data_IF_880918503209
#
_entry.id   IF_880918503209
#
_cell.length_a   1.000
_cell.length_b   1.000
_cell.length_c   1.000
_cell.angle_alpha   90.00
_cell.angle_beta   90.00
_cell.angle_gamma   90.00
#
_symmetry.space_group_name_H-M   'P 1'
#
loop_
_entity.id
_entity.type
_entity.pdbx_description
1 polymer ?
#
# COMPACT_ATOMS: atom_id res chain seq x y z
N UNK A 1 51.95 16.28 -44.09
CA UNK A 1 51.16 14.99 -45.53
C UNK A 1 50.26 14.24 -44.09
N UNK A 2 49.13 15.09 -43.40
CA UNK A 2 47.68 14.72 -43.70
C UNK A 2 47.54 13.17 -43.76
N UNK A 3 46.38 12.65 -43.32
CA UNK A 3 45.08 13.16 -43.59
C UNK A 3 44.30 12.62 -41.94
N UNK A 4 43.58 13.62 -41.46
CA UNK A 4 42.41 12.74 -40.18
C UNK A 4 41.49 12.53 -40.55
N UNK A 5 40.57 11.63 -39.52
CA UNK A 5 38.96 11.24 -39.48
C UNK A 5 38.65 9.88 -39.70
N UNK A 6 38.21 9.58 -37.67
CA UNK A 6 36.79 8.97 -38.30
C UNK A 6 36.47 8.91 -36.58
N UNK A 7 36.17 9.17 -35.90
CA UNK A 7 35.35 9.25 -34.35
C UNK A 7 34.14 8.77 -34.67
N UNK A 8 33.76 7.19 -34.71
CA UNK A 8 32.33 7.21 -34.96
C UNK A 8 31.76 6.78 -33.63
N UNK A 9 31.00 7.78 -33.03
CA UNK A 9 30.18 7.33 -32.30
C UNK A 9 29.61 5.71 -32.21
N UNK A 10 30.20 4.78 -31.24
CA UNK A 10 29.23 3.53 -30.85
C UNK A 10 28.96 3.88 -29.00
N UNK A 11 27.78 4.23 -29.11
CA UNK A 11 27.58 4.73 -27.90
C UNK A 11 25.66 4.28 -28.02
N UNK A 12 24.99 4.25 -28.87
CA UNK A 12 23.60 4.34 -29.14
C UNK A 12 23.17 2.94 -29.07
N UNK A 13 23.49 1.96 -29.84
CA UNK A 13 23.26 0.76 -30.33
C UNK A 13 23.15 -0.20 -29.10
N UNK A 14 24.10 -0.46 -28.34
CA UNK A 14 24.17 -1.62 -27.18
C UNK A 14 23.23 -1.17 -25.95
N UNK A 15 23.00 0.27 -25.80
CA UNK A 15 22.04 0.05 -24.67
C UNK A 15 20.41 -0.22 -25.23
N UNK A 16 20.03 0.00 -26.21
CA UNK A 16 18.56 -0.68 -27.15
C UNK A 16 18.47 -1.82 -26.95
N UNK A 17 19.92 -3.01 -27.35
CA UNK A 17 19.91 -4.54 -27.53
C UNK A 17 20.05 -4.83 -25.89
N UNK A 18 20.34 -4.34 -24.83
CA UNK A 18 20.22 -4.68 -23.61
C UNK A 18 18.65 -4.50 -22.98
N UNK A 19 18.09 -3.53 -23.11
CA UNK A 19 16.61 -2.97 -23.07
C UNK A 19 15.87 -3.93 -23.93
N UNK A 20 15.99 -5.06 -24.81
CA UNK A 20 15.14 -5.34 -25.81
C UNK A 20 15.04 -6.84 -25.31
N UNK A 21 16.65 -7.09 -24.74
CA UNK A 21 16.48 -8.31 -24.50
C UNK A 21 15.73 -8.18 -22.83
N UNK A 22 15.81 -7.44 -22.01
CA UNK A 22 15.15 -7.39 -20.66
C UNK A 22 13.53 -7.69 -21.19
N UNK A 23 12.92 -6.84 -21.97
CA UNK A 23 12.00 -7.27 -22.35
C UNK A 23 11.54 -7.82 -23.00
N UNK A 24 12.33 -9.18 -23.74
CA UNK A 24 11.89 -9.92 -24.21
C UNK A 24 11.77 -10.76 -23.46
N UNK A 25 12.61 -11.02 -22.33
CA UNK A 25 12.54 -12.16 -20.99
C UNK A 25 11.17 -11.76 -20.18
N UNK A 26 10.97 -10.41 -20.38
CA UNK A 26 9.30 -10.26 -19.64
C UNK A 26 8.26 -10.62 -20.30
N UNK A 27 8.22 -10.68 -21.26
CA UNK A 27 7.04 -10.93 -21.98
C UNK A 27 6.98 -12.23 -21.97
N UNK A 28 7.80 -12.83 -22.23
CA UNK A 28 8.06 -14.54 -22.45
C UNK A 28 7.14 -14.90 -21.02
N UNK A 29 7.33 -14.49 -18.88
CA UNK A 29 6.66 -15.03 -18.76
C UNK A 29 5.18 -14.39 -18.24
N UNK A 30 4.83 -13.37 -19.12
CA UNK A 30 3.65 -12.79 -18.63
C UNK A 30 2.96 -12.24 -20.23
N UNK A 31 2.45 -13.83 -20.92
CA UNK A 31 2.03 -13.72 -22.70
C UNK A 31 0.44 -12.73 -22.50
N UNK A 32 0.00 -12.10 -21.55
CA UNK A 32 -1.24 -11.60 -21.84
C UNK A 32 -0.88 -9.98 -21.59
N UNK A 33 0.20 -9.60 -21.39
CA UNK A 33 1.03 -8.15 -21.90
C UNK A 33 1.03 -7.90 -23.11
N UNK A 34 0.81 -8.86 -23.70
CA UNK A 34 0.72 -8.90 -25.26
C UNK A 34 -0.81 -8.74 -26.05
N UNK A 35 -1.48 -8.93 -25.73
CA UNK A 35 -3.37 -8.50 -26.14
C UNK A 35 -3.37 -7.02 -26.01
N UNK A 36 -2.51 -6.27 -24.72
CA UNK A 36 -3.54 -5.09 -25.03
C UNK A 36 -1.93 -4.15 -25.66
N UNK A 37 -2.00 -4.30 -26.93
CA UNK A 37 -1.58 -3.12 -27.49
C UNK A 37 -2.00 -1.95 -27.54
N UNK A 38 -3.65 -1.91 -27.48
CA UNK A 38 -4.50 -0.78 -26.96
C UNK A 38 -4.40 0.22 -25.72
N UNK A 39 -3.59 -0.42 -24.64
CA UNK A 39 -3.50 0.15 -23.46
C UNK A 39 -1.83 1.11 -23.67
N UNK A 40 -1.25 0.03 -24.82
CA UNK A 40 0.00 0.92 -24.73
C UNK A 40 0.53 2.59 -25.68
N UNK A 41 -0.63 2.81 -25.74
CA UNK A 41 -1.30 4.50 -25.84
C UNK A 41 -0.81 5.66 -24.89
N UNK A 42 -1.26 4.63 -23.67
CA UNK A 42 -1.07 5.69 -22.04
C UNK A 42 0.34 4.72 -21.84
N UNK A 43 1.43 4.08 -22.12
CA UNK A 43 1.89 3.53 -21.72
C UNK A 43 3.73 4.56 -21.67
N UNK A 44 3.58 5.49 -22.00
CA UNK A 44 4.63 6.69 -22.69
C UNK A 44 5.04 7.20 -21.42
N UNK A 45 4.38 6.90 -19.99
CA UNK A 45 5.08 7.40 -18.65
C UNK A 45 6.47 6.51 -18.87
N UNK A 46 7.52 8.04 -18.33
CA UNK A 46 8.61 8.03 -17.87
C UNK A 46 8.89 7.40 -16.22
N UNK A 47 9.76 6.81 -15.95
CA UNK A 47 9.56 6.48 -14.51
C UNK A 47 10.20 8.05 -13.77
N UNK A 48 10.34 9.13 -14.17
CA UNK A 48 10.88 9.99 -13.39
C UNK A 48 9.70 10.83 -13.17
N UNK A 49 8.23 10.25 -13.23
CA UNK A 49 6.66 10.99 -13.17
C UNK A 49 6.16 11.04 -11.61
N UNK A 50 6.43 9.46 -11.50
CA UNK A 50 5.97 9.14 -9.92
C UNK A 50 6.67 9.18 -8.97
N UNK A 51 6.47 10.35 -8.07
CA UNK A 51 7.74 10.28 -6.36
C UNK A 51 7.88 9.50 -5.61
N UNK A 52 9.09 9.32 -5.36
CA UNK A 52 9.42 8.25 -4.15
C UNK A 52 10.37 8.61 -3.07
N UNK A 53 9.97 8.01 -1.50
CA UNK A 53 10.69 8.71 -0.62
C UNK A 53 10.87 7.54 0.09
N UNK A 54 12.73 7.50 0.68
CA UNK A 54 13.48 6.70 1.43
C UNK A 54 12.87 6.83 2.64
N UNK A 55 12.77 5.43 3.46
CA UNK A 55 12.32 5.47 4.62
C UNK A 55 13.52 5.54 5.30
N UNK A 56 13.74 6.09 6.07
CA UNK A 56 15.08 6.99 7.00
C UNK A 56 15.61 5.43 7.79
N UNK A 57 16.87 6.21 7.98
CA UNK A 57 18.01 4.71 8.41
C UNK A 57 17.51 3.36 7.56
N UNK A 58 17.26 3.45 6.46
CA UNK A 58 17.19 1.70 5.68
C UNK A 58 17.66 2.49 3.92
N UNK A 59 17.45 1.29 2.97
CA UNK A 59 18.03 1.68 1.47
C UNK A 59 16.52 1.74 1.03
N UNK A 60 15.81 1.27 1.59
CA UNK A 60 14.32 1.05 1.18
C UNK A 60 14.01 2.63 0.24
N UNK A 61 13.13 2.42 -0.81
CA UNK A 61 12.61 3.39 -1.28
C UNK A 61 11.17 3.17 -1.56
N UNK A 62 10.31 4.15 -1.20
CA UNK A 62 8.99 3.14 -1.69
C UNK A 62 8.13 4.45 -2.75
N UNK A 63 7.41 4.01 -3.33
CA UNK A 63 6.95 4.88 -4.34
C UNK A 63 6.05 5.49 -3.33
N UNK A 64 5.31 7.03 -3.45
CA UNK A 64 4.72 7.73 -2.73
C UNK A 64 2.75 7.12 -2.65
N UNK A 65 2.52 6.45 -3.18
CA UNK A 65 1.81 5.55 -3.57
C UNK A 65 1.71 4.11 -3.17
N UNK A 66 1.41 3.43 -2.57
CA UNK A 66 1.45 2.05 -2.58
C UNK A 66 0.54 1.26 -2.74
N UNK A 67 0.34 0.45 -3.45
CA UNK A 67 -0.71 -0.56 -3.55
C UNK A 67 -1.07 -1.55 -2.60
N UNK A 68 -2.58 -1.12 -2.12
CA UNK A 68 -2.77 -1.65 -0.69
C UNK A 68 -3.86 -3.22 -1.50
N UNK A 69 -3.69 -4.06 -0.89
CA UNK A 69 -4.77 -5.40 -0.94
C UNK A 69 -5.16 -5.52 -0.18
N UNK A 70 -5.49 -4.90 0.38
CA UNK A 70 -6.96 -5.34 1.48
C UNK A 70 -9.01 -5.37 1.11
N UNK A 71 -8.69 -4.89 -0.07
CA UNK A 71 -9.65 -4.95 -1.03
C UNK A 71 -9.99 -6.11 -1.64
N UNK A 72 -8.44 -7.11 -2.25
CA UNK A 72 -8.65 -7.99 -2.61
C UNK A 72 -8.03 -9.35 -2.73
N UNK A 73 -8.80 -10.11 -1.14
CA UNK A 73 -8.94 -11.46 -0.96
C UNK A 73 -10.65 -11.41 -1.00
N UNK A 74 -10.65 -13.28 -1.25
CA UNK A 74 -12.07 -13.64 -0.96
C UNK A 74 -12.77 -13.81 -2.38
N UNK A 75 -12.23 -13.22 -3.59
CA UNK A 75 -13.02 -13.23 -4.41
C UNK A 75 -13.11 -14.34 -5.74
N UNK A 76 -14.38 -13.99 -6.41
CA UNK A 76 -14.54 -14.61 -7.83
C UNK A 76 -13.26 -15.04 -8.62
N UNK A 77 -13.37 -16.07 -9.29
CA UNK A 77 -12.06 -16.05 -10.37
C UNK A 77 -11.89 -14.95 -11.12
N UNK A 78 -13.31 -14.62 -11.48
CA UNK A 78 -12.69 -13.03 -12.64
C UNK A 78 -12.24 -12.21 -11.56
N UNK A 79 -12.56 -12.06 -10.34
CA UNK A 79 -12.01 -10.65 -9.81
C UNK A 79 -10.71 -11.21 -9.12
N UNK A 80 -10.54 -12.18 -8.89
CA UNK A 80 -8.99 -12.56 -8.78
C UNK A 80 -8.13 -12.13 -10.17
N UNK A 81 -8.79 -12.45 -11.65
CA UNK A 81 -7.96 -12.07 -12.31
C UNK A 81 -7.69 -10.60 -12.63
N UNK A 82 -8.64 -9.65 -12.01
CA UNK A 82 -8.67 -8.23 -12.16
C UNK A 82 -8.03 -7.79 -11.07
N UNK A 83 -7.77 -8.08 -9.98
CA UNK A 83 -7.11 -8.10 -8.94
C UNK A 83 -5.40 -7.98 -9.04
N UNK A 84 -4.77 -9.55 -10.22
CA UNK A 84 -4.22 -9.58 -10.69
C UNK A 84 -3.39 -8.95 -11.59
N UNK A 85 -4.20 -8.15 -12.80
CA UNK A 85 -4.12 -6.90 -13.18
C UNK A 85 -3.80 -5.66 -12.81
N UNK A 86 -4.92 -5.54 -11.61
CA UNK A 86 -4.38 -4.20 -11.00
C UNK A 86 -3.35 -3.68 -10.28
N UNK A 87 -2.68 -5.32 -9.90
CA UNK A 87 -1.30 -5.11 -9.36
C UNK A 87 -0.11 -4.83 -10.27
N UNK A 88 -0.46 -5.54 -11.37
CA UNK A 88 0.39 -5.44 -12.32
C UNK A 88 0.48 -3.68 -13.39
N UNK A 89 -1.02 -3.51 -13.71
CA UNK A 89 -1.16 -1.87 -14.16
C UNK A 89 -0.56 -0.85 -13.12
N UNK A 90 -0.75 -0.72 -11.95
CA UNK A 90 -0.06 -0.13 -10.98
C UNK A 90 1.18 -0.08 -11.14
N UNK A 91 2.18 -1.19 -11.24
CA UNK A 91 3.69 -1.17 -11.37
C UNK A 91 4.19 -0.54 -12.61
N UNK A 92 3.32 -1.05 -13.73
CA UNK A 92 3.39 0.25 -14.98
C UNK A 92 3.30 1.64 -14.78
N UNK A 93 2.13 1.91 -13.65
CA UNK A 93 2.17 2.85 -13.57
C UNK A 93 3.10 3.99 -12.51
N UNK A 94 4.14 2.83 -12.22
CA UNK A 94 5.17 3.90 -11.43
C UNK A 94 5.16 3.32 -9.98
N UNK A 95 4.36 2.61 -9.43
CA UNK A 95 4.04 2.29 -8.15
C UNK A 95 4.73 0.58 -7.68
N UNK A 96 5.85 0.58 -6.78
CA UNK A 96 6.69 0.03 -6.94
C UNK A 96 6.38 -0.87 -5.53
N UNK A 97 5.81 0.02 -4.61
CA UNK A 97 5.58 -1.00 -3.65
C UNK A 97 4.24 -1.45 -3.19
N UNK A 98 4.03 -2.58 -2.60
CA UNK A 98 2.91 -3.39 -2.71
C UNK A 98 2.56 -3.58 -1.21
N UNK A 99 1.46 -3.23 -0.63
CA UNK A 99 1.01 -3.48 1.07
C UNK A 99 -0.25 -4.34 1.20
N UNK A 100 0.45 -6.00 2.00
CA UNK A 100 -0.62 -6.87 2.04
C UNK A 100 -0.96 -7.27 3.09
N UNK A 101 -1.66 -8.37 3.71
CA UNK A 101 -1.34 -8.99 5.35
C UNK A 101 -2.12 -10.75 4.84
N UNK A 102 -1.97 -11.47 5.80
CA UNK A 102 -2.11 -12.92 5.81
C UNK A 102 -3.69 -12.49 6.44
N UNK A 103 -3.83 -11.87 7.10
CA UNK A 103 -5.27 -11.34 7.29
C UNK A 103 -6.53 -11.61 6.18
N UNK A 104 -5.97 -10.54 5.40
CA UNK A 104 -6.80 -10.39 3.64
C UNK A 104 -7.26 -11.13 2.95
N UNK A 105 -7.95 -11.55 3.42
CA UNK A 105 -8.90 -12.54 2.56
C UNK A 105 -8.40 -14.24 3.20
N UNK A 106 -8.01 -14.12 4.24
CA UNK A 106 -6.92 -15.51 4.98
C UNK A 106 -5.74 -16.38 3.98
N UNK A 107 -5.27 -14.90 3.77
CA UNK A 107 -4.01 -15.54 2.65
C UNK A 107 -4.61 -15.50 1.02
N UNK A 108 -5.52 -15.03 1.11
CA UNK A 108 -5.78 -14.75 -0.58
C UNK A 108 -5.22 -13.58 -1.18
N UNK A 109 -5.24 -12.07 -0.94
CA UNK A 109 -4.58 -11.14 -1.20
C UNK A 109 -2.77 -11.23 -1.26
N UNK A 110 -2.44 -12.10 -0.16
CA UNK A 110 -1.06 -12.45 -0.31
C UNK A 110 -0.51 -13.19 -1.59
N UNK A 111 -1.58 -14.19 -1.99
CA UNK A 111 -1.45 -15.35 -3.30
C UNK A 111 -1.53 -14.12 -4.62
N UNK A 112 -2.28 -13.25 -4.46
CA UNK A 112 -2.51 -12.65 -5.60
C UNK A 112 -1.57 -12.02 -5.97
N UNK A 113 -1.11 -10.97 -4.47
CA UNK A 113 0.22 -10.22 -4.96
C UNK A 113 1.45 -10.91 -5.32
N UNK A 114 1.14 -12.16 -4.93
CA UNK A 114 2.18 -13.38 -5.57
C UNK A 114 2.34 -13.94 -6.96
N UNK A 115 1.01 -14.14 -7.45
CA UNK A 115 0.86 -14.02 -8.85
C UNK A 115 1.28 -13.46 -9.74
N UNK A 116 1.05 -11.89 -8.98
CA UNK A 116 1.46 -10.51 -9.91
C UNK A 116 2.82 -10.54 -9.95
N UNK A 117 3.16 -10.51 -9.03
CA UNK A 117 4.74 -9.83 -9.14
C UNK A 117 5.74 -11.20 -9.43
N UNK A 118 5.17 -12.28 -10.05
CA UNK A 118 6.28 -13.27 -10.42
C UNK A 118 6.71 -12.60 -11.66
N UNK A 119 6.44 -11.80 -12.40
CA UNK A 119 6.61 -11.68 -13.89
C UNK A 119 7.38 -10.26 -13.63
N UNK A 120 7.87 -9.96 -12.61
CA UNK A 120 8.19 -8.32 -12.17
C UNK A 120 9.31 -8.51 -11.56
N UNK A 121 10.74 -7.66 -11.73
CA UNK A 121 12.17 -7.85 -11.47
C UNK A 121 11.73 -7.55 -9.54
N UNK A 122 12.33 -8.83 -8.54
CA UNK A 122 11.98 -8.50 -7.51
C UNK A 122 12.36 -7.49 -6.63
N UNK A 123 14.04 -7.34 -7.39
CA UNK A 123 14.87 -6.33 -6.89
C UNK A 123 14.49 -4.73 -6.92
N UNK A 124 13.47 -4.54 -7.88
CA UNK A 124 12.56 -3.30 -7.92
C UNK A 124 11.17 -3.09 -7.61
N UNK A 125 11.45 -4.24 -6.60
CA UNK A 125 10.58 -3.67 -5.71
C UNK A 125 9.84 -3.84 -4.48
N UNK A 126 8.99 -3.65 -3.67
CA UNK A 126 8.85 -3.39 -2.42
C UNK A 126 7.80 -3.92 -2.07
N UNK A 127 7.60 -5.28 -1.03
CA UNK A 127 6.24 -6.15 -0.43
C UNK A 127 6.82 -5.69 1.10
N UNK A 128 5.22 -5.38 1.33
CA UNK A 128 5.10 -5.20 2.98
C UNK A 128 4.16 -6.14 3.30
N UNK A 129 4.20 -6.75 4.15
CA UNK A 129 3.27 -7.70 4.89
C UNK A 129 3.40 -7.43 6.23
N UNK A 130 2.73 -8.22 7.03
CA UNK A 130 2.09 -8.32 8.29
C UNK A 130 2.07 -9.50 9.10
N UNK A 131 1.65 -9.26 10.08
CA UNK A 131 1.82 -10.33 10.93
C UNK A 131 0.94 -10.19 12.73
N UNK A 132 0.52 -11.57 13.58
CA UNK A 132 0.26 -10.95 14.66
C UNK A 132 -1.31 -11.01 14.86
N UNK A 133 -2.20 -11.14 13.55
CA UNK A 133 -3.37 -11.53 13.64
C UNK A 133 -3.75 -13.02 12.86
N UNK A 134 -4.25 -13.80 13.73
CA UNK A 134 -4.56 -15.22 13.58
C UNK A 134 -6.03 -15.76 13.60
N UNK A 135 -6.18 -16.95 13.06
CA UNK A 135 -7.78 -17.53 12.80
C UNK A 135 -7.54 -18.81 12.51
N UNK A 136 -5.98 -19.52 12.67
CA UNK A 136 -5.86 -21.38 12.65
C UNK A 136 -4.98 -21.39 14.00
N UNK A 137 -5.24 -20.67 15.10
CA UNK A 137 -4.66 -21.25 16.27
C UNK A 137 -5.93 -21.70 17.21
N UNK A 138 -5.28 -22.44 18.31
CA UNK A 138 -6.18 -22.10 19.62
C UNK A 138 -5.61 -21.05 20.53
N UNK A 139 -6.62 -19.91 21.12
CA UNK A 139 -5.86 -19.34 21.98
C UNK A 139 -5.57 -17.89 21.53
N UNK A 140 -5.02 -17.13 21.84
CA UNK A 140 -4.85 -15.26 21.51
C UNK A 140 -5.80 -14.53 22.29
N UNK A 141 -5.66 -13.19 21.71
CA UNK A 141 -6.59 -12.53 22.40
C UNK A 141 -7.32 -11.81 21.16
N UNK A 142 -8.66 -12.32 21.52
CA UNK A 142 -10.15 -11.69 20.64
C UNK A 142 -9.81 -10.64 19.76
N UNK A 143 -10.16 -10.89 18.66
CA UNK A 143 -9.48 -9.40 17.90
C UNK A 143 -10.95 -9.04 17.01
N UNK A 144 -11.70 -10.23 16.30
CA UNK A 144 -12.78 -9.76 15.43
C UNK A 144 -13.26 -10.92 14.57
N UNK A 145 -14.49 -11.30 13.97
CA UNK A 145 -14.41 -12.08 13.86
C UNK A 145 -14.87 -11.58 11.55
N UNK A 146 -14.84 -12.40 11.54
CA UNK A 146 -15.10 -12.31 9.64
C UNK A 146 -15.88 -13.80 8.97
N UNK A 147 -16.38 -13.84 7.70
CA UNK A 147 -16.93 -14.82 7.02
C UNK A 147 -15.97 -15.39 5.98
N UNK A 148 -15.70 -16.49 5.59
CA UNK A 148 -14.62 -17.27 4.98
C UNK A 148 -15.43 -17.41 3.51
N UNK A 149 -14.80 -17.54 2.79
CA UNK A 149 -15.30 -17.65 1.34
C UNK A 149 -15.85 -18.61 1.08
N UNK A 150 -16.50 -19.88 1.96
CA UNK A 150 -17.25 -20.92 2.22
C UNK A 150 -18.57 -20.52 3.53
N UNK A 151 -18.59 -19.58 3.35
CA UNK A 151 -19.79 -18.70 4.32
C UNK A 151 -19.85 -19.07 5.86
N UNK A 152 -18.04 -19.88 6.20
CA UNK A 152 -18.61 -19.81 7.58
C UNK A 152 -17.80 -18.75 8.59
N UNK A 153 -18.44 -18.83 10.02
CA UNK A 153 -17.16 -17.47 10.57
C UNK A 153 -16.16 -17.85 11.03
N UNK A 154 -15.64 -17.13 11.38
CA UNK A 154 -13.61 -17.45 11.54
C UNK A 154 -13.37 -16.44 12.74
N UNK A 155 -13.10 -16.69 13.62
CA UNK A 155 -12.71 -15.79 14.54
C UNK A 155 -11.11 -15.40 14.58
N UNK A 156 -10.55 -14.17 14.83
CA UNK A 156 -9.70 -13.46 14.54
C UNK A 156 -9.13 -13.29 15.67
N UNK A 157 -7.79 -13.22 16.43
CA UNK A 157 -6.88 -13.47 17.26
C UNK A 157 -5.89 -12.65 17.12
N UNK A 158 -5.21 -11.65 18.31
CA UNK A 158 -3.74 -11.24 18.31
C UNK A 158 -3.05 -12.05 19.24
N UNK A 159 -2.18 -12.64 18.52
CA UNK A 159 -0.86 -13.59 18.78
C UNK A 159 0.35 -13.44 18.07
N UNK A 160 1.53 -12.10 19.07
CA UNK A 160 2.50 -12.05 18.28
C UNK A 160 3.78 -13.26 19.08
N UNK A 161 3.55 -14.15 19.53
CA UNK A 161 4.38 -14.87 20.20
C UNK A 161 5.42 -15.50 19.05
N UNK A 162 6.84 -15.96 19.36
CA UNK A 162 7.63 -16.43 18.57
C UNK A 162 7.46 -17.46 17.40
N UNK A 163 6.83 -18.29 17.83
CA UNK A 163 6.60 -19.57 17.18
C UNK A 163 5.61 -18.75 16.08
N UNK A 164 4.63 -17.79 16.33
CA UNK A 164 3.67 -17.91 15.65
C UNK A 164 4.29 -16.43 14.33
N UNK A 165 4.94 -15.98 14.79
CA UNK A 165 6.03 -15.12 13.81
C UNK A 165 6.79 -15.55 13.02
N UNK A 166 7.13 -16.23 13.32
CA UNK A 166 8.16 -17.50 12.07
C UNK A 166 7.35 -18.11 11.29
N UNK A 167 5.96 -18.55 12.23
CA UNK A 167 5.07 -19.32 10.93
C UNK A 167 4.35 -18.56 10.12
N UNK A 168 4.44 -17.12 10.43
CA UNK A 168 3.54 -16.66 9.45
C UNK A 168 4.66 -15.70 8.62
N UNK A 169 5.58 -15.67 8.91
CA UNK A 169 6.75 -15.12 7.81
C UNK A 169 6.78 -16.74 6.91
N UNK A 170 6.98 -17.66 7.25
CA UNK A 170 7.21 -18.86 6.42
C UNK A 170 5.65 -18.95 5.26
N UNK A 171 4.84 -18.67 5.94
CA UNK A 171 3.74 -18.84 4.86
C UNK A 171 3.31 -17.72 4.36
N UNK A 172 3.75 -16.18 4.57
CA UNK A 172 3.74 -15.12 3.36
C UNK A 172 4.74 -15.51 2.46
N UNK A 173 6.12 -15.57 2.44
CA UNK A 173 6.85 -15.89 1.75
C UNK A 173 6.68 -17.05 0.66
N UNK A 174 5.83 -18.07 1.45
CA UNK A 174 4.80 -19.13 0.71
C UNK A 174 4.04 -18.56 -0.26
N UNK A 175 3.53 -17.87 0.21
CA UNK A 175 1.97 -17.26 -0.42
C UNK A 175 2.14 -16.51 -1.85
N UNK A 176 3.75 -15.16 -0.97
CA UNK A 176 3.89 -14.35 -1.80
C UNK A 176 5.09 -14.86 -3.27
N UNK A 177 5.68 -16.21 -3.16
CA UNK A 177 6.78 -16.79 -3.71
C UNK A 177 7.71 -16.33 -4.40
N UNK A 178 7.96 -15.58 -2.82
CA UNK A 178 9.77 -15.19 -2.65
C UNK A 178 10.44 -15.19 -1.48
N UNK A 179 11.62 -15.19 -1.42
CA UNK A 179 12.36 -15.93 -0.69
C UNK A 179 12.72 -14.20 0.24
N UNK A 180 12.46 -13.21 0.42
CA UNK A 180 12.42 -12.33 1.22
C UNK A 180 11.20 -10.98 1.20
N UNK A 181 10.87 -10.31 2.45
CA UNK A 181 9.74 -9.70 2.48
C UNK A 181 10.97 -8.26 3.23
N UNK A 182 10.41 -7.05 2.04
CA UNK A 182 10.79 -5.74 2.20
C UNK A 182 10.63 -5.43 3.92
N UNK A 183 9.41 -5.49 4.10
CA UNK A 183 9.11 -4.52 5.50
C UNK A 183 7.85 -5.33 5.93
N UNK A 184 8.25 -6.39 7.13
CA UNK A 184 6.99 -7.10 7.90
C UNK A 184 6.50 -6.39 9.44
N UNK A 185 5.57 -5.86 9.44
CA UNK A 185 4.89 -5.36 10.08
C UNK A 185 4.21 -6.01 11.53
N UNK A 186 4.29 -5.90 12.51
CA UNK A 186 3.22 -5.73 14.08
C UNK A 186 1.72 -5.83 12.88
N UNK A 187 0.59 -6.22 12.75
CA UNK A 187 -0.61 -5.40 12.53
C UNK A 187 -1.10 -5.05 13.90
N UNK A 188 -1.50 -5.26 14.66
CA UNK A 188 -1.77 -4.63 15.98
C UNK A 188 -0.98 -5.14 17.44
N UNK A 189 -0.24 -3.57 18.10
CA UNK A 189 -0.17 -4.14 19.53
C UNK A 189 -0.80 -5.78 20.21
N UNK A 190 -0.20 -6.50 20.35
CA UNK A 190 -0.55 -7.65 21.30
C UNK A 190 0.23 -7.80 22.75
N UNK A 191 -0.84 -7.25 23.82
CA UNK A 191 -0.85 -6.67 25.02
C UNK A 191 -0.65 -8.42 25.77
N UNK A 192 -0.90 -9.60 25.09
CA UNK A 192 -0.57 -10.73 26.19
C UNK A 192 0.99 -11.70 25.66
N UNK A 193 1.73 -11.04 24.72
CA UNK A 193 3.00 -11.64 24.20
C UNK A 193 3.73 -10.21 24.75
N UNK A 194 4.83 -10.48 25.23
CA UNK A 194 6.24 -10.05 25.60
C UNK A 194 6.90 -9.29 24.39
N UNK A 195 7.08 -7.99 24.60
CA UNK A 195 7.46 -7.34 23.40
C UNK A 195 9.14 -8.00 23.01
N UNK A 196 9.64 -8.13 24.11
CA UNK A 196 10.95 -8.91 23.22
C UNK A 196 10.80 -10.33 22.80
N UNK A 197 9.92 -11.16 23.52
CA UNK A 197 9.63 -12.05 22.48
C UNK A 197 9.61 -11.95 20.65
N UNK A 198 8.70 -11.13 21.00
CA UNK A 198 8.09 -11.27 19.68
C UNK A 198 9.21 -10.28 18.31
N UNK A 199 9.27 -9.51 18.93
CA UNK A 199 10.55 -8.85 18.46
C UNK A 199 12.30 -9.58 18.13
N UNK A 200 12.48 -10.07 18.79
CA UNK A 200 13.40 -11.25 18.80
C UNK A 200 13.21 -11.95 17.58
N UNK A 201 12.10 -12.50 17.52
CA UNK A 201 12.18 -13.81 16.56
C UNK A 201 11.78 -12.96 15.44
N UNK A 202 11.44 -11.70 15.06
CA UNK A 202 11.54 -10.45 13.89
C UNK A 202 12.48 -10.22 13.67
N UNK A 203 13.91 -10.20 14.23
CA UNK A 203 15.31 -10.28 14.12
C UNK A 203 15.87 -11.11 14.05
N UNK A 204 15.72 -12.27 14.59
CA UNK A 204 16.01 -13.89 14.17
C UNK A 204 15.73 -14.03 12.36
N UNK A 205 14.41 -13.67 12.21
CA UNK A 205 13.99 -13.50 10.58
C UNK A 205 14.62 -12.71 9.86
N UNK A 206 15.11 -11.75 10.18
CA UNK A 206 16.41 -10.66 9.69
C UNK A 206 17.50 -11.42 9.60
N UNK A 207 18.13 -11.48 10.11
CA UNK A 207 19.58 -12.16 10.42
C UNK A 207 19.89 -13.21 9.67
N UNK A 208 18.52 -13.97 9.71
CA UNK A 208 18.07 -15.18 8.38
C UNK A 208 18.26 -14.14 6.80
N UNK A 209 18.24 -12.98 6.98
CA UNK A 209 17.21 -12.58 5.40
C UNK A 209 16.35 -12.48 4.81
N UNK A 210 15.25 -13.41 5.34
CA UNK A 210 14.15 -13.58 5.70
C UNK A 210 13.35 -12.24 5.43
N UNK A 211 13.63 -11.20 6.40
CA UNK A 211 13.00 -9.53 6.17
C UNK A 211 14.07 -9.06 6.33
N UNK A 212 13.64 -7.81 6.00
CA UNK A 212 15.38 -6.72 5.30
C UNK A 212 14.39 -5.92 6.86
N UNK A 213 13.33 -5.27 6.60
CA UNK A 213 13.25 -4.29 8.32
C UNK A 213 11.82 -4.34 9.07
N UNK A 214 11.68 -4.01 9.91
CA UNK A 214 10.80 -4.49 11.06
C UNK A 214 9.82 -2.66 11.00
N UNK A 215 8.94 -2.94 11.05
CA UNK A 215 7.18 -2.14 11.75
C UNK A 215 6.61 -2.36 12.78
N UNK A 216 5.59 -1.25 12.21
CA UNK A 216 4.58 -1.72 13.27
C UNK A 216 3.26 -0.97 12.88
N UNK A 217 2.13 -1.52 13.25
CA UNK A 217 0.92 -0.68 12.47
C UNK A 217 -0.01 -0.76 13.55
N UNK A 218 -0.47 0.66 13.64
CA UNK A 218 -1.77 0.81 15.07
C UNK A 218 -1.16 1.04 16.33
N UNK A 219 0.57 1.36 16.66
CA UNK A 219 1.21 1.81 17.57
C UNK A 219 0.74 3.45 17.93
N UNK A 220 0.83 3.94 18.97
CA UNK A 220 1.08 5.02 19.70
C UNK A 220 2.84 5.20 19.79
N UNK A 221 2.95 6.30 19.90
CA UNK A 221 4.55 6.93 20.37
C UNK A 221 5.15 6.18 21.44
N UNK A 222 4.54 6.19 22.80
CA UNK A 222 4.76 5.47 23.64
C UNK A 222 5.09 3.81 23.21
N UNK A 223 3.96 3.41 22.71
CA UNK A 223 4.28 1.68 22.28
C UNK A 223 5.81 1.63 21.35
N UNK A 224 5.55 2.29 20.01
CA UNK A 224 6.96 2.00 19.57
C UNK A 224 8.28 2.69 20.23
N UNK A 225 8.23 3.82 20.95
CA UNK A 225 9.54 3.92 22.35
C UNK A 225 9.60 2.56 22.86
N UNK A 226 8.88 1.84 23.55
CA UNK A 226 8.76 0.26 24.47
C UNK A 226 9.33 -0.47 23.01
N UNK A 227 9.15 -0.97 21.82
CA UNK A 227 9.28 -1.93 20.71
C UNK A 227 10.89 -1.34 20.43
N UNK A 228 10.83 0.13 20.23
CA UNK A 228 12.68 0.02 19.99
C UNK A 228 13.62 -0.29 20.67
N UNK A 229 13.41 -0.71 22.20
CA UNK A 229 13.97 -1.00 23.12
C UNK A 229 14.70 -2.77 22.65
N UNK A 230 14.09 -3.27 21.75
CA UNK A 230 14.17 -4.26 21.41
C UNK A 230 14.71 -4.76 19.87
N UNK A 231 13.92 -3.70 18.94
CA UNK A 231 14.33 -3.87 17.27
C UNK A 231 14.32 -2.44 16.92
N UNK A 232 14.79 -2.26 16.00
CA UNK A 232 15.03 -0.92 15.30
C UNK A 232 13.58 -0.99 14.44
N UNK A 233 12.68 -0.20 14.61
CA UNK A 233 11.57 0.07 14.12
C UNK A 233 11.43 0.98 12.94
N UNK A 234 11.36 0.49 11.87
CA UNK A 234 11.38 1.88 10.99
C UNK A 234 10.49 2.69 10.39
N UNK A 235 8.96 1.55 10.61
CA UNK A 235 8.05 2.31 10.11
C UNK A 235 6.47 2.48 10.93
N UNK A 236 5.25 3.53 10.93
CA UNK A 236 4.40 2.55 11.76
C UNK A 236 3.30 2.98 10.09
N UNK A 237 2.59 1.71 10.34
CA UNK A 237 1.34 2.04 9.52
C UNK A 237 -0.16 2.62 10.08
N UNK A 238 -0.37 3.45 9.82
CA UNK A 238 -1.71 4.21 10.57
C UNK A 238 -2.93 4.82 9.80
N UNK A 239 -3.93 4.88 10.39
CA UNK A 239 -4.97 5.16 9.55
C UNK A 239 -5.21 6.77 9.96
N UNK A 240 -5.24 7.04 8.24
CA UNK A 240 -5.09 8.66 8.45
C UNK A 240 -5.75 9.24 6.76
N UNK A 241 -6.78 10.02 6.86
CA UNK A 241 -7.28 10.77 5.91
C UNK A 241 -7.58 12.30 5.82
N UNK A 242 -8.31 12.77 5.09
CA UNK A 242 -8.86 14.41 5.40
C UNK A 242 -10.10 14.41 6.34
N UNK A 243 -10.97 13.47 6.69
CA UNK A 243 -11.18 13.15 7.75
C UNK A 243 -11.01 12.78 8.90
N UNK A 244 -9.87 12.10 9.18
CA UNK A 244 -9.74 11.34 10.40
C UNK A 244 -8.18 11.82 10.71
N UNK A 245 -7.89 12.74 11.56
CA UNK A 245 -6.48 13.29 11.54
C UNK A 245 -6.34 13.54 13.01
N UNK A 246 -7.01 12.83 14.10
CA UNK A 246 -6.25 12.38 15.62
C UNK A 246 -5.21 12.36 15.73
N UNK A 247 -4.36 11.13 14.61
CA UNK A 247 -3.12 10.76 15.09
C UNK A 247 -2.24 11.83 14.67
N UNK A 248 -2.26 13.00 14.10
CA UNK A 248 -1.15 14.04 13.66
C UNK A 248 -0.52 14.47 14.89
N UNK A 249 -1.57 15.01 16.14
CA UNK A 249 -0.76 15.09 17.62
C UNK A 249 0.13 14.24 18.48
N UNK A 250 0.12 12.98 18.32
CA UNK A 250 1.06 12.73 19.37
C UNK A 250 1.94 11.21 18.19
N UNK A 251 0.96 10.15 17.61
CA UNK A 251 1.80 9.76 16.84
C UNK A 251 2.64 10.10 15.66
N UNK A 252 1.83 10.97 14.74
CA UNK A 252 2.58 11.44 13.37
C UNK A 252 3.94 12.63 13.52
N UNK A 253 3.72 13.29 14.93
CA UNK A 253 4.80 14.04 15.61
C UNK A 253 5.90 12.95 16.67
N UNK A 254 5.19 12.36 16.90
CA UNK A 254 6.36 11.02 17.35
C UNK A 254 7.32 10.40 16.07
N UNK A 255 6.79 9.90 15.14
CA UNK A 255 7.59 9.28 13.60
C UNK A 255 8.39 10.43 13.38
N UNK A 256 7.63 11.42 12.92
CA UNK A 256 8.72 13.12 12.78
C UNK A 256 10.00 13.16 13.18
N UNK A 257 9.37 12.91 14.44
CA UNK A 257 10.93 13.66 15.73
C UNK A 257 11.47 12.21 15.64
N UNK A 258 11.64 11.15 15.25
CA UNK A 258 12.16 10.24 15.81
C UNK A 258 12.45 9.23 14.23
N UNK A 259 12.57 9.78 12.87
CA UNK A 259 12.75 9.52 12.31
C UNK A 259 12.32 8.65 11.67
N UNK A 260 10.96 7.84 12.03
CA UNK A 260 10.27 7.05 11.46
C UNK A 260 9.24 6.98 10.09
N UNK A 261 9.37 6.85 9.15
CA UNK A 261 8.11 6.24 8.15
C UNK A 261 6.66 6.25 8.63
N UNK A 262 5.89 7.17 8.55
CA UNK A 262 4.38 7.11 8.54
C UNK A 262 3.40 6.52 7.10
N UNK A 263 2.89 4.92 7.42
CA UNK A 263 2.11 4.46 5.98
C UNK A 263 0.70 4.81 6.31
N UNK A 264 0.07 5.95 5.39
CA UNK A 264 -1.40 6.17 6.31
C UNK A 264 -2.24 5.03 5.10
N UNK A 265 -2.86 4.37 6.11
CA UNK A 265 -4.02 3.81 5.55
C UNK A 265 -5.38 4.04 5.18
N UNK A 266 -6.31 3.67 4.54
CA UNK A 266 -7.45 4.32 4.29
C UNK A 266 -7.68 5.85 3.91
N UNK A 267 -6.86 6.10 3.07
CA UNK A 267 -6.66 7.51 2.83
C UNK A 267 -8.02 8.28 2.14
N UNK A 268 -8.93 7.21 1.64
CA UNK A 268 -10.13 7.45 0.91
C UNK A 268 -11.29 7.35 2.01
N UNK A 269 -11.07 6.92 2.76
CA UNK A 269 -12.45 6.09 3.65
C UNK A 269 -13.08 5.23 3.39
N UNK A 270 -12.58 4.08 2.80
CA UNK A 270 -13.05 3.32 2.01
C UNK A 270 -14.18 3.73 0.91
N UNK A 271 -13.88 4.49 0.36
CA UNK A 271 -14.41 4.87 -0.95
C UNK A 271 -15.67 6.68 -0.66
N UNK A 272 -15.55 6.88 0.91
CA UNK A 272 -16.26 8.02 0.77
C UNK A 272 -15.63 9.63 0.44
N UNK A 273 -14.25 9.20 0.16
CA UNK A 273 -13.21 10.29 -0.32
C UNK A 273 -13.25 10.68 -1.65
N UNK A 274 -14.16 10.12 -2.46
CA UNK A 274 -13.81 10.02 -3.55
C UNK A 274 -14.81 10.24 -4.53
N UNK A 275 -15.90 11.36 -4.24
CA UNK A 275 -16.81 11.70 -4.76
C UNK A 275 -17.46 10.78 -5.43
N UNK A 276 -17.54 9.52 -5.10
CA UNK A 276 -18.60 8.61 -6.04
C UNK A 276 -19.70 7.97 -5.09
N UNK A 277 -19.67 7.85 -3.62
CA UNK A 277 -20.57 7.60 -2.62
C UNK A 277 -21.12 8.93 -2.24
N UNK A 278 -22.39 9.02 -2.69
CA UNK A 278 -23.31 10.07 -2.34
C UNK A 278 -24.75 9.21 -1.79
N UNK A 279 -25.59 10.42 -0.87
CA UNK A 279 -27.15 10.09 -0.37
C UNK A 279 -27.70 9.19 -1.18
N UNK A 280 -28.07 8.09 -0.87
CA UNK A 280 -28.91 7.14 -1.36
C UNK A 280 -27.93 6.56 -1.86
N UNK A 281 -26.97 6.06 -1.94
CA UNK A 281 -25.88 4.83 -2.55
C UNK A 281 -26.40 3.60 -1.77
N UNK A 282 -26.87 2.60 -2.33
CA UNK A 282 -26.67 1.51 -2.02
C UNK A 282 -25.82 0.70 -2.12
N UNK A 283 -25.54 0.05 -0.88
CA UNK A 283 -24.26 -1.03 -0.60
C UNK A 283 -25.01 -2.43 -0.86
N UNK A 284 -24.20 -3.38 -1.67
CA UNK A 284 -24.42 -4.97 -1.92
C UNK A 284 -24.72 -5.37 -0.45
N UNK A 285 -25.04 -6.48 -0.11
CA UNK A 285 -25.80 -7.64 0.55
C UNK A 285 -24.24 -8.30 1.34
N UNK A 286 -23.62 -8.10 2.27
CA UNK A 286 -22.42 -8.87 2.12
C UNK A 286 -21.09 -7.59 1.96
N UNK A 287 -21.18 -6.56 1.64
CA UNK A 287 -20.20 -4.94 1.59
C UNK A 287 -20.51 -4.56 3.04
N UNK A 288 -19.38 -4.68 4.09
CA UNK A 288 -19.24 -4.35 5.30
C UNK A 288 -19.57 -2.97 5.27
N UNK A 289 -19.41 -2.12 4.41
CA UNK A 289 -20.01 -0.82 4.62
C UNK A 289 -21.59 -0.35 4.95
N UNK A 290 -22.00 -1.33 4.19
CA UNK A 290 -23.78 -1.79 4.54
C UNK A 290 -24.29 -1.52 5.54
N UNK A 291 -22.73 -1.77 7.15
CA UNK A 291 -23.40 -2.19 8.20
C UNK A 291 -22.99 -1.67 9.09
N UNK A 292 -21.71 -0.23 8.26
CA UNK A 292 -20.71 0.35 9.12
C UNK A 292 -21.03 1.63 9.54
N UNK A 293 -20.83 2.15 10.79
CA UNK A 293 -21.24 3.32 11.21
C UNK A 293 -20.68 4.70 10.35
N UNK A 294 -19.63 4.50 10.07
CA UNK A 294 -19.07 5.26 8.98
C UNK A 294 -19.89 5.54 8.03
N UNK A 295 -21.40 4.89 7.41
CA UNK A 295 -21.84 4.43 6.24
C UNK A 295 -23.28 5.02 6.43
N UNK A 296 -23.59 5.52 7.61
CA UNK A 296 -24.75 6.02 7.75
C UNK A 296 -24.95 7.48 7.29
N UNK A 297 -26.23 7.42 6.50
CA UNK A 297 -26.56 8.47 5.15
C UNK A 297 -26.35 9.88 5.71
N UNK A 298 -26.88 10.15 7.24
CA UNK A 298 -25.95 11.30 7.82
C UNK A 298 -24.64 11.73 7.48
N UNK A 299 -23.60 11.12 8.10
CA UNK A 299 -22.05 10.62 8.25
C UNK A 299 -22.19 11.05 6.45
N UNK A 300 -22.59 10.31 5.12
CA UNK A 300 -22.68 10.31 3.68
C UNK A 300 -22.91 11.78 3.78
N UNK A 301 -23.71 12.43 3.89
CA UNK A 301 -24.18 13.46 3.85
C UNK A 301 -23.05 14.83 3.99
N UNK A 302 -22.73 14.63 5.09
CA UNK A 302 -22.02 15.37 5.82
C UNK A 302 -20.35 15.34 5.14
N UNK A 303 -19.96 14.43 4.88
CA UNK A 303 -19.15 14.17 3.99
C UNK A 303 -18.93 14.29 2.48
N UNK A 304 -19.97 13.88 1.84
CA UNK A 304 -20.53 14.55 0.55
C UNK A 304 -20.21 16.18 -0.07
N UNK A 305 -20.93 16.73 1.19
CA UNK A 305 -20.87 18.25 1.62
C UNK A 305 -19.54 18.57 1.42
N UNK A 306 -18.68 18.01 2.35
CA UNK A 306 -17.08 18.69 2.55
C UNK A 306 -16.70 18.46 1.24
N UNK A 307 -16.60 17.14 0.18
CA UNK A 307 -16.24 16.51 -0.86
C UNK A 307 -16.45 17.21 -2.32
N UNK A 308 -17.94 18.34 -1.96
CA UNK A 308 -18.48 18.97 -2.94
C UNK A 308 -17.84 19.86 -3.04
N UNK A 309 -16.75 20.56 -1.91
CA UNK A 309 -16.12 21.91 -1.71
C UNK A 309 -14.58 21.83 -2.83
N UNK A 310 -13.89 19.96 -2.35
CA UNK A 310 -12.80 20.07 -3.44
C UNK A 310 -13.26 20.33 -5.04
N UNK A 311 -14.28 19.85 -5.16
CA UNK A 311 -14.87 19.57 -6.40
C UNK A 311 -14.05 20.78 -7.58
N UNK A 312 -14.14 21.99 -7.55
CA UNK A 312 -13.71 22.78 -8.49
C UNK A 312 -12.18 22.66 -8.79
N UNK A 313 -11.68 22.82 -7.81
CA UNK A 313 -10.35 22.60 -7.14
C UNK A 313 -9.54 21.46 -8.64
N UNK A 314 -10.46 20.22 -8.16
CA UNK A 314 -10.14 18.99 -8.75
C UNK A 314 -10.36 19.41 -10.02
N UNK A 315 -11.58 19.82 -10.72
CA UNK A 315 -11.90 20.13 -12.03
C UNK A 315 -10.88 21.15 -12.94
N UNK A 316 -10.13 22.37 -12.10
CA UNK A 316 -9.67 22.92 -12.51
C UNK A 316 -7.56 22.28 -12.70
N UNK A 317 -7.91 21.31 -11.86
CA UNK A 317 -6.35 20.45 -12.20
C UNK A 317 -6.64 19.35 -13.24
N UNK A 318 -8.03 19.11 -13.16
CA UNK A 318 -8.52 18.07 -14.24
C UNK A 318 -7.60 16.57 -13.78
N UNK A 319 -8.09 16.66 -12.32
CA UNK A 319 -7.74 15.10 -11.53
C UNK A 319 -8.85 14.93 -11.44
N UNK A 320 -8.97 13.27 -10.76
CA UNK A 320 -10.12 12.96 -9.83
C UNK A 320 -10.31 13.85 -8.37
N UNK A 321 -11.03 13.43 -7.70
CA UNK A 321 -11.11 13.72 -6.11
C UNK A 321 -10.55 12.57 -5.33
N UNK A 322 -10.56 11.73 -6.10
CA UNK A 322 -9.66 11.01 -5.43
C UNK A 322 -7.80 11.12 -5.36
N UNK A 323 -7.57 11.76 -6.44
CA UNK A 323 -6.71 11.57 -6.75
C UNK A 323 -5.67 13.34 -6.11
N UNK A 324 -6.96 14.23 -6.04
CA UNK A 324 -7.14 15.21 -4.92
C UNK A 324 -6.44 14.78 -3.82
N UNK A 325 -7.67 13.94 -2.75
CA UNK A 325 -7.42 13.63 -1.76
C UNK A 325 -5.85 12.65 -1.36
N UNK A 326 -5.72 12.01 -2.74
CA UNK A 326 -4.61 11.14 -2.21
C UNK A 326 -3.31 12.28 -2.26
N UNK A 327 -2.83 13.06 -2.97
CA UNK A 327 -1.80 13.79 -3.02
C UNK A 327 -1.97 14.72 -1.83
N UNK A 328 -2.77 15.07 -1.33
CA UNK A 328 -2.96 15.95 -0.35
C UNK A 328 -2.64 15.16 1.00
N UNK A 329 -2.99 13.68 1.12
CA UNK A 329 -2.49 13.22 2.19
C UNK A 329 -0.68 12.89 2.26
N UNK A 330 -0.43 12.25 1.09
CA UNK A 330 0.59 12.69 0.65
C UNK A 330 1.49 14.06 0.83
N UNK A 331 1.38 14.57 0.98
CA UNK A 331 1.99 16.40 1.12
C UNK A 331 1.51 16.71 2.61
N UNK A 332 1.15 16.05 3.74
CA UNK A 332 1.07 16.20 4.93
C UNK A 332 2.70 15.93 5.30
N UNK A 333 2.63 16.55 6.09
CA UNK A 333 3.95 16.69 7.16
C UNK A 333 4.02 15.41 8.27
N UNK A 334 5.28 15.07 7.60
CA UNK A 334 5.32 13.53 8.23
C UNK A 334 4.90 12.02 7.81
N UNK A 335 3.89 12.69 6.74
CA UNK A 335 3.53 11.05 6.04
C UNK A 335 4.68 11.00 5.05
N UNK A 336 4.62 9.86 4.72
CA UNK A 336 5.60 9.10 3.95
C UNK A 336 5.22 8.72 2.43
N UNK A 337 3.95 7.82 3.12
CA UNK A 337 3.53 7.27 1.70
C UNK A 337 1.78 6.60 2.02
N UNK A 338 1.06 6.59 1.40
CA UNK A 338 -0.52 6.22 1.39
C UNK A 338 -0.49 4.93 0.64
N UNK A 339 -1.45 4.09 1.54
CA UNK A 339 -1.79 2.70 0.72
C UNK A 339 -3.17 3.18 0.13
N UNK A 340 -3.38 3.16 -1.02
CA UNK A 340 -4.34 3.00 -2.21
C UNK A 340 -4.85 2.13 -2.84
N UNK A 341 -6.05 1.06 -1.97
CA UNK A 341 -6.57 -0.16 -2.55
C UNK A 341 -7.31 0.28 -4.19
N UNK A 342 -6.92 -1.07 -4.92
CA UNK A 342 -7.83 -0.64 -6.35
C UNK A 342 -8.41 -2.66 -6.55
N UNK A 343 -9.08 -2.44 -6.57
CA UNK A 343 -9.74 -3.66 -7.55
C UNK A 343 -9.50 -4.04 -9.06
N UNK A 344 -9.78 -3.13 -9.77
CA UNK A 344 -9.32 -3.22 -11.55
C UNK A 344 -8.39 -2.28 -11.54
N UNK A 345 -7.69 -2.79 -12.74
CA UNK A 345 -6.36 -1.83 -13.47
C UNK A 345 -6.55 -0.19 -13.90
N UNK A 346 -7.98 -0.17 -13.96
CA UNK A 346 -8.35 1.57 -14.34
C UNK A 346 -8.13 2.30 -12.96
N UNK A 347 -8.47 1.65 -11.62
CA UNK A 347 -8.82 2.29 -10.76
C UNK A 347 -7.04 1.96 -10.00
N UNK A 348 -6.18 1.60 -9.84
CA UNK A 348 -5.00 1.32 -9.89
C UNK A 348 -4.56 2.37 -10.75
N UNK A 349 -4.36 2.23 -11.96
CA UNK A 349 -3.69 3.84 -12.59
C UNK A 349 -4.44 5.11 -12.29
N UNK A 350 -5.26 5.08 -12.03
CA UNK A 350 -6.17 6.42 -11.30
C UNK A 350 -5.09 6.93 -9.77
N UNK A 351 -5.17 6.20 -9.20
CA UNK A 351 -4.69 6.11 -7.96
C UNK A 351 -2.91 6.47 -8.01
N UNK A 352 -2.40 5.81 -8.86
CA UNK A 352 -0.60 6.12 -9.11
C UNK A 352 -0.58 7.26 -9.40
N UNK A 353 -1.52 8.29 -10.07
CA UNK A 353 -1.79 9.48 -10.68
C UNK A 353 -1.01 10.57 -9.29
N UNK A 354 -1.21 9.67 -8.21
CA UNK A 354 -2.08 10.90 -7.38
C UNK A 354 -0.12 11.37 -7.06
N UNK A 355 0.75 10.23 -7.22
CA UNK A 355 1.97 10.72 -7.55
C UNK A 355 3.06 11.56 -8.31
N UNK A 356 2.25 11.79 -9.14
CA UNK A 356 2.52 12.52 -10.67
C UNK A 356 3.09 14.39 -9.93
N UNK A 357 2.08 14.66 -9.47
CA UNK A 357 1.71 15.90 -9.45
C UNK A 357 1.61 16.65 -8.14
N UNK A 358 2.28 18.01 -7.53
CA UNK A 358 2.18 18.30 -6.48
C UNK A 358 1.19 19.56 -6.25
N UNK A 359 0.53 19.93 -4.98
CA UNK A 359 -0.43 21.19 -4.51
C UNK A 359 0.13 22.13 -4.36
N UNK A 360 0.12 23.22 -4.66
CA UNK A 360 0.88 24.32 -4.67
C UNK A 360 0.04 24.76 -3.22
N UNK A 361 1.29 25.75 -2.27
CA UNK A 361 0.42 26.53 -0.71
C UNK A 361 -0.84 27.05 -1.08
N UNK A 362 -0.66 27.97 -1.93
CA UNK A 362 -2.37 28.10 -1.88
C UNK A 362 -3.42 26.74 -2.03
N UNK A 363 -3.36 26.07 -2.65
CA UNK A 363 -4.24 25.16 -2.89
C UNK A 363 -3.76 24.17 -1.77
N UNK A 364 -2.96 23.91 -1.15
CA UNK A 364 -3.21 23.15 -0.04
C UNK A 364 -3.99 24.05 1.36
N UNK A 365 -3.29 25.32 1.45
CA UNK A 365 -4.16 26.61 2.39
C UNK A 365 -6.07 26.18 2.12
N UNK A 366 -6.47 26.42 0.27
CA UNK A 366 -7.55 26.36 0.07
C UNK A 366 -8.51 24.85 0.87
N UNK A 367 -7.88 23.85 1.00
CA UNK A 367 -8.42 22.52 1.18
C UNK A 367 -7.94 22.42 3.19
N UNK A 368 -6.83 23.11 3.70
CA UNK A 368 -7.35 23.34 4.75
C UNK A 368 -8.01 23.82 5.09
N UNK A 369 -8.47 25.20 4.71
CA UNK A 369 -10.08 26.06 4.92
C UNK A 369 -11.53 25.75 4.69
N UNK A 370 -11.57 24.67 3.95
CA UNK A 370 -12.99 23.79 4.24
C UNK A 370 -12.87 22.53 4.42
N UNK A 371 -11.35 21.68 5.11
CA UNK A 371 -11.35 20.81 5.90
C UNK A 371 -12.33 20.60 7.31
N UNK A 372 -13.20 19.49 7.69
CA UNK A 372 -13.94 19.10 8.71
C UNK A 372 -13.35 19.07 10.25
N UNK A 373 -13.61 19.66 11.44
CA UNK A 373 -12.93 20.55 12.18
C UNK A 373 -12.51 18.28 12.76
N UNK A 374 -11.70 18.16 13.63
CA UNK A 374 -11.14 16.80 13.82
C UNK A 374 -11.91 16.55 15.45
#
# INVERSE_FOLDING_TARGET
>A
MTDPENGKRKTGTLFVIERFSEWNGFHRKCPDILAEQQFALHASRKEEDMEYRKIPGTDMKLSVVVFGSWANGGWSASERTDAVRAVQASYRAGVTSFDTAPLYGLGDAETIIGEAIECLPRDKIQILTKFGLRWDINGGIPFSSMTNAAGNPVDIVRHAGRDSVIAECEGSLKRLKTDYIDLYQLHWPDDATPMDETFEAVQMLIDQGKVRYAGVSNYSGGQMAEAEKHIHIVSNQIPYSMINRGVEKETVRYCLDHKKAVLAYRPLESGLLTGTINPGTIFPKGDFRRDSASFTDENIRRVDNFVLQLKPLAEDRKITIAQLVLRWTIQRTGITAVLAGAKTPEQAIENAKAGDFTLTKKEMGYIESVLPPV
#
